data_IF_812816441930
#
_entry.id   IF_812816441930
#
_cell.length_a   1.000
_cell.length_b   1.000
_cell.length_c   1.000
_cell.angle_alpha   90.00
_cell.angle_beta   90.00
_cell.angle_gamma   90.00
#
_symmetry.space_group_name_H-M   'P 1'
#
loop_
_entity.id
_entity.type
_entity.pdbx_description
1 polymer ?
#
# COMPACT_ATOMS: atom_id res chain seq x y z
N UNK A 1 -1.75 13.41 3.68
CA UNK A 1 -2.96 13.00 4.38
C UNK A 1 -4.78 12.82 3.52
N UNK A 2 -4.06 11.65 2.50
CA UNK A 2 -5.13 11.17 1.87
C UNK A 2 -6.26 10.20 2.51
N UNK A 3 -7.11 11.02 3.29
CA UNK A 3 -8.41 10.89 3.54
C UNK A 3 -9.04 9.64 2.67
N UNK A 4 -9.58 8.11 2.77
CA UNK A 4 -9.95 7.17 2.36
C UNK A 4 -11.43 7.51 2.06
N UNK A 5 -12.11 8.38 1.14
CA UNK A 5 -13.18 8.29 1.06
C UNK A 5 -14.02 7.63 1.75
N UNK A 6 -15.44 8.18 2.10
CA UNK A 6 -16.72 7.09 2.65
C UNK A 6 -16.51 6.13 1.65
N UNK A 7 -16.54 6.18 0.51
CA UNK A 7 -16.90 5.17 -0.61
C UNK A 7 -15.55 4.17 -0.63
N UNK A 8 -14.12 4.12 -0.22
CA UNK A 8 -13.27 3.67 -0.08
C UNK A 8 -13.34 2.65 1.19
N UNK A 9 -13.87 3.29 2.32
CA UNK A 9 -14.58 2.79 4.12
C UNK A 9 -15.32 1.83 3.54
N UNK A 10 -16.42 1.64 2.24
CA UNK A 10 -17.64 0.41 2.22
C UNK A 10 -16.86 -0.72 1.58
N UNK A 11 -16.03 -0.85 0.83
CA UNK A 11 -14.93 -1.74 -0.02
C UNK A 11 -14.14 -2.06 0.59
N UNK A 12 -13.89 -1.61 1.73
CA UNK A 12 -12.62 -2.63 2.86
C UNK A 12 -13.84 -3.32 4.04
N UNK A 13 -14.70 -2.53 3.99
CA UNK A 13 -15.49 -3.62 5.14
C UNK A 13 -16.46 -4.52 5.00
N UNK A 14 -16.94 -4.92 3.57
CA UNK A 14 -16.80 -5.55 2.37
C UNK A 14 -15.93 -6.93 2.81
N UNK A 15 -14.62 -6.62 2.18
CA UNK A 15 -13.78 -7.37 1.77
C UNK A 15 -13.33 -8.14 3.62
N UNK A 16 -13.25 -7.19 4.60
CA UNK A 16 -13.16 -8.22 5.95
C UNK A 16 -14.65 -9.02 5.89
N UNK A 17 -15.23 -8.37 5.98
CA UNK A 17 -16.65 -9.40 6.22
C UNK A 17 -16.67 -10.87 4.74
N UNK A 18 -16.38 -10.34 3.70
CA UNK A 18 -15.77 -11.51 2.92
C UNK A 18 -15.31 -12.55 3.71
N UNK A 19 -13.73 -12.34 3.69
CA UNK A 19 -12.76 -13.42 4.47
C UNK A 19 -13.35 -13.88 5.53
N UNK A 20 -13.95 -12.89 6.37
CA UNK A 20 -14.29 -13.78 7.81
C UNK A 20 -15.16 -14.81 7.50
N UNK A 21 -15.98 -15.01 6.80
CA UNK A 21 -16.83 -15.93 6.38
C UNK A 21 -16.18 -16.78 5.21
N UNK A 22 -15.54 -16.76 4.71
CA UNK A 22 -14.95 -17.47 3.58
C UNK A 22 -13.58 -18.17 4.14
N UNK A 23 -12.82 -17.43 4.40
CA UNK A 23 -11.14 -18.34 5.82
C UNK A 23 -11.10 -17.14 6.92
N UNK A 24 -11.87 -18.11 7.99
CA UNK A 24 -11.90 -16.97 8.85
C UNK A 24 -10.53 -17.48 9.94
N UNK A 25 -8.95 -17.58 9.09
CA UNK A 25 -7.93 -17.59 9.57
C UNK A 25 -7.30 -16.29 9.69
N UNK A 26 -7.68 -15.96 8.35
CA UNK A 26 -7.43 -14.49 7.55
C UNK A 26 -7.96 -13.11 9.32
N UNK A 27 -6.70 -12.82 9.36
CA UNK A 27 -6.90 -11.40 10.66
C UNK A 27 -6.68 -10.41 9.29
N UNK A 28 -7.17 -9.31 9.96
CA UNK A 28 -7.07 -7.92 9.23
C UNK A 28 -6.31 -7.13 10.26
N UNK A 29 -5.28 -6.13 9.59
CA UNK A 29 -4.53 -4.97 10.25
C UNK A 29 -4.95 -3.71 9.72
N UNK A 30 -5.62 -2.72 10.48
CA UNK A 30 -5.71 -1.34 9.63
C UNK A 30 -4.47 -0.67 10.15
N UNK A 31 -3.43 -0.14 9.86
CA UNK A 31 -2.52 0.97 10.31
C UNK A 31 -3.06 2.42 9.81
N UNK A 32 -3.39 3.01 10.69
CA UNK A 32 -3.90 4.44 10.77
C UNK A 32 -2.91 5.35 10.96
N UNK A 33 -2.92 6.90 10.83
CA UNK A 33 -2.52 7.96 11.91
C UNK A 33 -3.58 8.71 12.36
N UNK A 34 -2.94 8.97 13.87
CA UNK A 34 -3.71 9.34 15.02
C UNK A 34 -5.02 10.96 14.52
N UNK A 35 -3.95 11.34 13.21
CA UNK A 35 -4.53 12.07 12.56
C UNK A 35 -5.94 11.94 11.80
N UNK A 36 -5.88 10.25 11.60
CA UNK A 36 -7.22 9.77 10.97
C UNK A 36 -8.39 9.22 11.87
N UNK A 37 -8.10 9.67 13.11
CA UNK A 37 -9.54 9.46 14.38
C UNK A 37 -10.32 10.43 14.17
N UNK A 38 -10.64 11.67 13.65
CA UNK A 38 -11.71 12.66 13.07
C UNK A 38 -12.50 11.88 12.53
N UNK A 39 -12.18 11.07 11.46
CA UNK A 39 -13.15 10.12 10.74
C UNK A 39 -14.03 9.38 11.52
N UNK A 40 -15.36 9.26 11.00
CA UNK A 40 -16.26 8.29 11.79
C UNK A 40 -15.89 6.68 11.18
N UNK A 41 -14.54 6.40 10.61
CA UNK A 41 -13.96 5.04 10.15
C UNK A 41 -13.88 3.83 11.29
N UNK A 42 -13.67 4.34 12.42
CA UNK A 42 -13.28 3.45 13.92
C UNK A 42 -15.15 2.70 14.12
N UNK A 43 -15.69 3.56 14.29
CA UNK A 43 -17.30 2.97 14.65
C UNK A 43 -17.62 2.45 14.04
N UNK A 44 -17.66 2.27 12.93
CA UNK A 44 -17.40 1.18 11.97
C UNK A 44 -17.04 0.01 11.89
N UNK A 45 -15.67 -0.04 11.77
CA UNK A 45 -15.21 -0.90 11.59
C UNK A 45 -14.93 -1.88 12.95
N UNK A 46 -15.17 -1.14 14.30
CA UNK A 46 -14.95 -1.76 15.59
C UNK A 46 -16.02 -3.13 15.72
N UNK A 47 -17.15 -3.27 14.63
CA UNK A 47 -17.91 -4.22 14.70
C UNK A 47 -17.27 -5.77 14.00
N UNK A 48 -15.92 -5.49 13.69
CA UNK A 48 -15.20 -6.59 12.80
C UNK A 48 -13.97 -7.37 13.60
N UNK A 49 -14.69 -8.20 13.76
CA UNK A 49 -14.24 -9.41 15.23
C UNK A 49 -12.49 -9.42 14.99
N UNK A 50 -12.61 -9.81 13.26
CA UNK A 50 -10.96 -10.17 12.63
C UNK A 50 -10.10 -8.87 12.25
N UNK A 51 -10.55 -7.55 12.89
CA UNK A 51 -9.82 -6.41 12.21
C UNK A 51 -9.62 -6.21 13.98
N UNK A 52 -8.16 -5.59 13.56
CA UNK A 52 -7.21 -5.41 14.44
C UNK A 52 -6.86 -3.64 14.12
N UNK A 53 -6.56 -2.44 15.36
CA UNK A 53 -6.42 -1.10 14.51
C UNK A 53 -5.60 -0.96 15.41
N UNK A 54 -4.31 -0.49 14.36
CA UNK A 54 -2.88 0.67 15.56
C UNK A 54 -3.20 1.55 14.75
N UNK A 55 -2.12 2.63 15.68
CA UNK A 55 -1.68 4.09 15.01
C UNK A 55 -0.58 4.16 14.97
N UNK A 56 0.17 5.37 14.49
CA UNK A 56 1.08 5.41 13.88
C UNK A 56 2.31 4.30 14.22
N UNK A 57 1.90 3.41 14.03
CA UNK A 57 3.23 1.80 14.16
C UNK A 57 3.15 1.49 12.66
N UNK A 58 3.01 1.92 11.46
CA UNK A 58 3.07 1.35 10.17
C UNK A 58 4.03 0.23 9.85
N UNK A 59 5.44 0.28 10.78
CA UNK A 59 6.52 -0.14 10.20
C UNK A 59 6.64 -1.90 10.72
N UNK A 60 5.56 -2.03 11.91
CA UNK A 60 5.69 -2.98 13.10
C UNK A 60 4.66 -3.55 12.29
N UNK A 61 3.34 -2.64 11.91
CA UNK A 61 2.12 -3.66 11.25
C UNK A 61 2.85 -4.00 9.86
N UNK A 62 3.72 -3.21 9.06
CA UNK A 62 3.80 -3.94 8.09
C UNK A 62 4.87 -5.23 8.23
N UNK A 63 6.15 -5.15 8.92
CA UNK A 63 6.84 -6.60 9.21
C UNK A 63 5.68 -7.37 9.52
N UNK A 64 5.11 -7.64 10.48
CA UNK A 64 3.92 -8.48 10.95
C UNK A 64 3.00 -9.09 9.75
N UNK A 65 3.05 -8.29 8.74
CA UNK A 65 1.86 -9.22 7.89
C UNK A 65 2.65 -9.96 6.58
N UNK A 66 1.75 -10.55 6.38
CA UNK A 66 1.81 -11.91 5.17
C UNK A 66 1.76 -11.28 3.68
N UNK A 67 0.95 -9.66 3.83
CA UNK A 67 0.18 -9.55 2.41
C UNK A 67 -0.41 -8.17 3.26
N UNK A 68 -0.08 -6.99 2.32
CA UNK A 68 -0.54 -6.03 2.49
C UNK A 68 -1.61 -4.92 1.22
N UNK A 69 -2.96 -4.64 1.39
CA UNK A 69 -3.61 -3.42 0.85
C UNK A 69 -2.85 -1.58 1.13
N UNK A 70 -1.96 -1.05 0.17
CA UNK A 70 -2.09 0.07 0.61
C UNK A 70 -2.11 1.41 -0.36
N UNK A 71 -2.54 2.22 0.44
CA UNK A 71 -3.24 3.26 -0.57
C UNK A 71 -2.04 4.11 -0.95
N UNK A 72 -2.04 4.26 -2.29
CA UNK A 72 -0.82 5.47 -2.87
C UNK A 72 -0.44 6.30 -1.87
N UNK A 73 1.60 6.27 -2.00
CA UNK A 73 2.31 7.64 -0.70
C UNK A 73 3.20 6.56 -0.72
N UNK A 74 4.21 7.58 0.75
CA UNK A 74 4.97 6.94 1.37
C UNK A 74 5.18 5.38 1.93
N UNK A 75 3.86 4.90 2.38
CA UNK A 75 3.74 3.88 2.70
C UNK A 75 3.60 2.60 2.32
N UNK A 76 4.08 2.96 0.80
CA UNK A 76 4.18 1.80 -0.09
C UNK A 76 5.96 1.57 -0.26
N UNK A 77 6.07 2.44 -0.03
CA UNK A 77 7.96 2.82 -0.28
C UNK A 77 8.40 1.73 1.01
N UNK A 78 7.88 2.19 2.22
CA UNK A 78 7.92 1.48 3.83
C UNK A 78 7.64 0.24 3.37
N UNK A 79 6.10 -0.54 2.65
CA UNK A 79 6.70 -1.79 2.53
C UNK A 79 7.12 -2.78 1.74
N UNK A 80 7.72 -1.87 0.49
CA UNK A 80 8.65 -2.75 0.15
C UNK A 80 9.91 -3.03 0.78
N UNK A 81 10.40 -2.03 1.38
CA UNK A 81 11.31 -2.04 2.26
C UNK A 81 11.55 -3.04 3.79
N UNK A 82 9.99 -3.19 4.20
CA UNK A 82 9.80 -4.17 5.34
C UNK A 82 9.72 -5.65 4.13
N UNK A 83 9.52 -5.60 2.78
CA UNK A 83 9.43 -6.33 2.08
C UNK A 83 8.22 -7.48 2.09
N UNK A 84 7.54 -6.85 2.51
CA UNK A 84 6.05 -7.03 2.58
C UNK A 84 5.00 -7.14 1.65
N UNK A 85 5.10 -8.62 1.04
CA UNK A 85 4.08 -8.59 -0.42
C UNK A 85 2.86 -7.54 -0.29
N UNK A 86 2.62 -6.66 -1.59
CA UNK A 86 1.57 -5.49 -1.93
C UNK A 86 0.85 -5.55 -3.14
N UNK A 87 -0.48 -5.14 -3.24
CA UNK A 87 -0.70 -4.52 -4.04
C UNK A 87 -1.26 -2.96 -3.69
N UNK A 88 -1.41 -1.90 -4.53
CA UNK A 88 -1.26 -0.95 -4.17
C UNK A 88 -2.72 -0.35 -4.89
N UNK A 89 -3.60 0.66 -4.06
CA UNK A 89 -4.89 1.38 -4.69
C UNK A 89 -4.53 3.00 -4.50
N UNK A 90 -5.23 3.29 -5.87
CA UNK A 90 -5.24 4.63 -5.49
C UNK A 90 -6.68 5.31 -6.05
N UNK A 91 -7.46 6.02 -5.51
CA UNK A 91 -9.13 6.45 -5.65
C UNK A 91 -8.80 7.86 -4.66
N UNK A 92 -9.34 9.00 -5.90
CA UNK A 92 -9.33 10.36 -5.66
C UNK A 92 -10.44 10.68 -6.55
N UNK A 93 -10.67 12.04 -6.34
CA UNK A 93 -12.10 13.38 -7.29
C UNK A 93 -11.24 13.03 -8.37
N UNK A 94 -12.47 12.99 -9.71
CA UNK A 94 -11.75 12.37 -11.16
C UNK A 94 -11.25 13.78 -11.63
N UNK A 95 -11.76 15.42 -11.12
CA UNK A 95 -10.86 16.07 -11.02
C UNK A 95 -9.20 16.31 -10.65
N UNK A 96 -8.99 16.02 -9.86
CA UNK A 96 -7.65 15.74 -8.73
C UNK A 96 -6.96 14.98 -9.80
N UNK A 97 -7.51 13.73 -9.88
CA UNK A 97 -7.07 12.64 -10.79
C UNK A 97 -6.61 13.02 -12.31
N UNK A 98 -7.11 14.05 -12.97
CA UNK A 98 -7.12 14.35 -13.95
C UNK A 98 -5.69 15.20 -13.99
N UNK A 99 -5.78 16.25 -12.96
CA UNK A 99 -4.60 16.67 -13.28
C UNK A 99 -3.20 16.33 -12.65
N UNK A 100 -3.25 15.72 -11.54
CA UNK A 100 -2.03 14.90 -11.44
C UNK A 100 -2.07 13.75 -12.53
N UNK A 101 -2.77 13.17 -13.48
CA UNK A 101 -2.38 12.73 -14.12
C UNK A 101 -1.59 12.96 -15.63
N UNK A 102 -1.98 14.51 -15.32
CA UNK A 102 -1.19 15.37 -16.84
C UNK A 102 -0.17 16.18 -16.25
N UNK A 103 0.46 16.35 -15.20
CA UNK A 103 1.20 16.69 -14.45
C UNK A 103 2.67 15.60 -13.97
N UNK A 104 2.21 14.69 -13.61
CA UNK A 104 3.13 13.57 -13.55
C UNK A 104 3.56 12.50 -14.71
N UNK A 105 4.59 12.83 -14.97
CA UNK A 105 5.87 11.98 -16.25
C UNK A 105 5.64 10.37 -16.27
N UNK A 106 5.58 9.87 -14.68
CA UNK A 106 5.33 8.74 -14.67
C UNK A 106 4.11 8.01 -15.08
N UNK A 107 4.37 6.77 -15.84
CA UNK A 107 3.72 5.65 -16.04
C UNK A 107 2.98 4.84 -14.87
N UNK A 108 3.35 5.12 -13.63
CA UNK A 108 3.27 4.41 -12.58
C UNK A 108 3.45 5.52 -11.04
N UNK A 109 2.22 4.90 -10.38
CA UNK A 109 1.63 6.03 -9.06
C UNK A 109 2.12 5.57 -7.53
N UNK A 110 3.22 3.99 -7.71
CA UNK A 110 3.45 3.71 -6.54
C UNK A 110 4.78 4.12 -5.99
N UNK A 111 5.68 4.47 -5.37
CA UNK A 111 6.99 4.95 -5.41
C UNK A 111 7.83 3.39 -5.65
N UNK A 112 7.41 2.27 -5.61
CA UNK A 112 8.27 1.35 -5.71
C UNK A 112 8.47 0.73 -7.16
N UNK A 113 7.30 0.92 -7.61
CA UNK A 113 7.13 0.80 -9.41
C UNK A 113 8.16 2.04 -10.05
N UNK A 114 7.83 3.38 -9.67
CA UNK A 114 8.30 4.49 -9.93
C UNK A 114 10.15 4.47 -10.00
N UNK A 115 10.40 3.95 -8.73
CA UNK A 115 11.73 4.16 -8.11
C UNK A 115 12.87 2.98 -9.09
N UNK A 116 11.85 1.90 -9.24
CA UNK A 116 12.34 0.73 -10.06
C UNK A 116 12.35 1.06 -11.80
N UNK A 117 11.63 2.06 -11.81
CA UNK A 117 10.97 2.22 -13.57
C UNK A 117 10.63 1.16 -14.15
N UNK A 118 9.98 0.08 -13.42
CA UNK A 118 9.25 -0.89 -13.98
C UNK A 118 8.47 -1.34 -12.54
N UNK A 119 7.10 -2.04 -13.25
CA UNK A 119 6.03 -2.68 -12.76
C UNK A 119 5.82 -4.03 -11.52
N UNK A 120 6.94 -3.33 -10.20
CA UNK A 120 7.26 -4.43 -9.46
C UNK A 120 5.95 -4.78 -8.70
N UNK A 121 4.61 -3.70 -8.43
CA UNK A 121 3.87 -3.77 -7.81
C UNK A 121 2.70 -3.74 -8.71
N UNK A 122 0.96 -4.66 -8.38
CA UNK A 122 -0.02 -4.21 -8.82
C UNK A 122 -0.48 -2.91 -8.55
N UNK A 123 -0.85 -1.89 -9.40
CA UNK A 123 -1.76 -0.50 -9.21
C UNK A 123 -3.26 -0.56 -9.24
N UNK A 124 -4.21 -0.47 -8.41
CA UNK A 124 -5.83 -0.37 -8.73
C UNK A 124 -5.50 0.90 -8.71
N UNK A 125 -6.37 1.01 -10.11
CA UNK A 125 -6.48 2.84 -10.30
C UNK A 125 -7.94 3.11 -10.24
N UNK A 126 -8.85 4.22 -9.55
CA UNK A 126 -10.22 5.02 -9.61
C UNK A 126 -10.68 3.63 -9.81
N UNK A 127 -11.64 3.39 -10.80
CA UNK A 127 -12.90 2.26 -11.24
C UNK A 127 -12.47 0.74 -10.73
N UNK A 128 -10.84 0.94 -10.73
CA UNK A 128 -10.68 -0.40 -10.61
C UNK A 128 -10.40 -1.13 -9.39
N UNK A 129 -10.55 0.26 -8.07
CA UNK A 129 -10.78 0.04 -6.85
C UNK A 129 -12.56 -0.21 -6.45
N UNK A 130 -12.39 -1.44 -6.47
CA UNK A 130 -13.84 -1.49 -6.36
C UNK A 130 -13.44 -3.27 -5.15
N UNK A 131 -14.76 -4.04 -4.71
CA UNK A 131 -14.81 -4.93 -4.28
C UNK A 131 -14.34 -6.40 -4.86
N UNK A 132 -14.90 -6.73 -6.03
CA UNK A 132 -13.86 -8.12 -7.09
C UNK A 132 -12.71 -7.77 -7.18
N UNK A 133 -12.32 -6.58 -7.85
CA UNK A 133 -11.07 -6.30 -8.16
C UNK A 133 -9.79 -6.81 -6.72
N UNK A 134 -10.34 -6.25 -5.64
CA UNK A 134 -9.81 -6.49 -4.33
C UNK A 134 -9.74 -7.62 -3.94
N UNK A 135 -10.96 -8.22 -3.76
CA UNK A 135 -10.30 -9.57 -3.49
C UNK A 135 -10.07 -10.46 -4.49
N UNK A 136 -10.36 -10.60 -5.57
CA UNK A 136 -9.06 -11.18 -7.04
C UNK A 136 -7.82 -11.07 -6.45
N UNK A 137 -6.89 -9.34 -6.85
CA UNK A 137 -6.09 -9.25 -6.48
C UNK A 137 -5.43 -10.02 -4.57
N UNK A 138 -5.71 -10.09 -3.83
CA UNK A 138 -5.48 -10.68 -2.93
C UNK A 138 -5.72 -12.42 -2.66
N UNK A 139 -6.50 -13.00 -3.24
CA UNK A 139 -6.39 -14.08 -3.84
C UNK A 139 -5.44 -14.48 -4.16
N UNK A 140 -4.58 -13.81 -5.36
CA UNK A 140 -3.51 -13.35 -6.27
C UNK A 140 -2.18 -13.85 -4.78
N UNK A 141 -2.28 -12.56 -4.26
CA UNK A 141 -1.03 -12.63 -3.51
C UNK A 141 -1.48 -13.80 -2.55
N UNK A 142 -1.85 -14.20 -1.92
CA UNK A 142 -2.49 -15.81 -0.67
C UNK A 142 -1.95 -16.91 -1.29
N UNK A 143 -2.04 -16.98 -2.76
CA UNK A 143 -2.02 -18.50 -3.72
C UNK A 143 -0.90 -18.69 -4.64
N UNK A 144 -0.30 -16.87 -4.83
CA UNK A 144 1.23 -17.24 -5.66
C UNK A 144 2.13 -17.05 -4.74
N UNK A 145 3.08 -17.74 -5.67
CA UNK A 145 4.62 -17.50 -4.82
C UNK A 145 5.20 -15.71 -5.32
N UNK A 146 5.21 -14.87 -4.22
CA UNK A 146 5.73 -13.63 -4.17
C UNK A 146 7.24 -13.78 -4.13
N UNK A 147 8.17 -14.51 -4.60
CA UNK A 147 9.61 -14.52 -4.20
C UNK A 147 10.21 -13.38 -5.24
N UNK A 148 9.41 -13.11 -6.55
CA UNK A 148 10.05 -11.94 -7.14
C UNK A 148 9.24 -10.84 -6.91
N UNK A 149 8.39 -10.71 -6.35
CA UNK A 149 8.16 -9.18 -5.62
C UNK A 149 9.23 -9.07 -4.49
N UNK A 150 9.72 -10.00 -3.78
CA UNK A 150 10.27 -9.13 -2.46
C UNK A 150 11.74 -9.66 -2.95
N UNK A 151 12.27 -10.17 -4.00
CA UNK A 151 13.61 -10.13 -4.91
C UNK A 151 13.34 -8.74 -5.64
N UNK A 152 12.47 -8.09 -5.83
CA UNK A 152 12.27 -6.43 -6.69
C UNK A 152 12.41 -5.89 -5.58
N UNK A 153 11.53 -6.19 -4.80
CA UNK A 153 11.88 -4.99 -3.60
C UNK A 153 13.56 -5.03 -2.30
N UNK A 154 14.27 -6.13 -3.04
CA UNK A 154 15.39 -6.44 -1.75
C UNK A 154 16.45 -5.54 -3.15
N UNK A 155 15.92 -5.53 -4.55
CA UNK A 155 16.95 -4.67 -5.48
C UNK A 155 16.84 -3.44 -5.56
N UNK A 156 15.46 -2.66 -5.31
CA UNK A 156 15.27 -1.38 -4.81
C UNK A 156 15.85 -1.07 -3.67
N UNK A 157 15.87 -1.97 -2.51
CA UNK A 157 16.31 -1.32 -1.34
C UNK A 157 18.35 -1.57 -1.47
N UNK A 158 18.73 -2.08 -2.31
CA UNK A 158 19.79 -2.14 -2.59
C UNK A 158 20.39 -0.87 -3.41
N UNK A 159 19.74 -0.62 -3.91
CA UNK A 159 19.92 0.69 -4.99
C UNK A 159 19.47 2.26 -4.58
N UNK A 160 18.50 1.92 -3.00
CA UNK A 160 18.61 3.07 -2.65
C UNK A 160 19.71 3.47 -1.35
N UNK A 161 20.21 2.65 -1.15
CA UNK A 161 21.59 2.88 -0.85
C UNK A 161 23.16 3.04 -0.99
N UNK A 162 22.81 2.27 -2.48
CA UNK A 162 24.14 2.96 -3.25
C UNK A 162 24.05 4.58 -3.39
N UNK A 163 22.71 4.66 -3.63
CA UNK A 163 22.66 6.16 -4.79
C UNK A 163 22.65 7.05 -3.07
N UNK A 164 22.34 7.16 -2.21
CA UNK A 164 22.93 7.50 -0.86
C UNK A 164 24.01 7.53 -0.46
N UNK A 165 25.12 6.60 -0.84
CA UNK A 165 26.45 6.49 -0.88
C UNK A 165 27.30 7.33 -1.55
N UNK A 166 26.99 6.85 -3.10
CA UNK A 166 27.49 7.79 -4.42
C UNK A 166 27.43 9.19 -4.19
N UNK A 167 26.19 9.62 -3.72
CA UNK A 167 26.17 11.03 -3.26
C UNK A 167 26.74 11.51 -1.83
N UNK A 168 27.04 10.74 -1.08
CA UNK A 168 27.49 11.36 0.23
C UNK A 168 29.24 11.53 -0.65
N UNK A 169 29.82 10.06 -1.08
CA UNK A 169 31.22 10.65 -1.31
C UNK A 169 31.45 11.63 -2.38
N UNK A 170 30.53 12.13 -3.21
CA UNK A 170 30.62 13.26 -4.26
C UNK A 170 30.96 14.46 -3.55
N UNK A 171 30.13 14.62 -2.56
CA UNK A 171 30.57 15.59 -1.41
C UNK A 171 31.36 16.10 -1.15
N UNK A 172 32.02 14.88 -0.23
CA UNK A 172 32.95 14.73 0.29
C UNK A 172 33.50 15.05 -0.83
N UNK A 173 34.33 14.49 -1.61
CA UNK A 173 35.33 14.78 -2.81
C UNK A 173 35.18 16.25 -3.64
N UNK A 174 34.05 16.65 -2.79
CA UNK A 174 34.04 18.04 -3.88
C UNK A 174 34.74 19.26 -2.32
N UNK A 175 34.97 19.03 -1.53
CA UNK A 175 35.32 19.54 -0.40
C UNK A 175 36.89 19.73 0.25
#
# INVERSE_FOLDING_TARGET
THCISSAASDVYKRQVSHYKNHNPKIKFILALTKNSRKYCFEEKMKELDNLSIFYDDTKNVLSASDFSIIASGTATLEAALCKTPMFVIYKTNFLSYFILSRLIYSKFISLPNILSEKKIVKELLQSQVNFNNLVYELDILMNEDNKEMKLNFENLHRSLINDNQSKFFSVIESI
#
